data_IF_310140741055
#
_entry.id   IF_310140741055
#
_cell.length_a   1.000
_cell.length_b   1.000
_cell.length_c   1.000
_cell.angle_alpha   90.00
_cell.angle_beta   90.00
_cell.angle_gamma   90.00
#
_symmetry.space_group_name_H-M   'P 1'
#
loop_
_entity.id
_entity.type
_entity.pdbx_description
1 polymer ?
#
# COMPACT_ATOMS: atom_id res chain seq x y z
N UNK A 1 -23.11 -4.63 -4.50
CA UNK A 1 -22.52 -3.83 -3.92
C UNK A 1 -21.26 -3.03 -5.15
N UNK A 2 -21.64 -1.70 -5.36
CA UNK A 2 -20.95 -1.00 -5.98
C UNK A 2 -19.87 -0.48 -5.11
N UNK A 3 -18.49 -0.47 -6.37
CA UNK A 3 -17.13 -0.19 -5.35
C UNK A 3 -17.21 1.04 -4.91
N UNK A 4 -18.01 2.31 -4.88
CA UNK A 4 -18.13 3.27 -4.41
C UNK A 4 -18.17 3.52 -2.87
N UNK A 5 -18.69 2.54 -2.37
CA UNK A 5 -19.38 2.05 -1.16
C UNK A 5 -17.83 1.02 -0.66
N UNK A 6 -16.91 0.96 -1.14
CA UNK A 6 -16.05 -0.19 -0.49
C UNK A 6 -14.71 0.52 0.31
N UNK A 7 -14.41 -0.23 1.68
CA UNK A 7 -13.23 0.96 2.36
C UNK A 7 -12.20 1.46 1.09
N UNK A 8 -11.40 2.07 2.12
CA UNK A 8 -10.67 3.21 1.23
C UNK A 8 -9.07 1.97 0.67
N UNK A 9 -8.50 1.42 1.46
CA UNK A 9 -8.14 -0.06 1.52
C UNK A 9 -8.35 -0.96 0.54
N UNK A 10 -9.07 -1.22 0.23
CA UNK A 10 -10.40 -2.08 -0.95
C UNK A 10 -10.08 -1.20 -2.17
N UNK A 11 -10.37 0.18 -2.32
CA UNK A 11 -10.09 0.99 -3.94
C UNK A 11 -8.95 0.78 -4.09
N UNK A 12 -8.27 1.39 -3.36
CA UNK A 12 -6.51 1.94 -3.96
C UNK A 12 -6.27 0.33 -4.07
N UNK A 13 -6.26 -0.83 -3.49
CA UNK A 13 -5.84 -2.12 -4.15
C UNK A 13 -6.22 -2.44 -5.44
N UNK A 14 -7.67 -2.54 -5.68
CA UNK A 14 -8.24 -2.43 -7.22
C UNK A 14 -7.66 -1.44 -7.78
N UNK A 15 -7.23 -0.37 -7.65
CA UNK A 15 -6.38 1.15 -8.66
C UNK A 15 -5.40 0.19 -8.66
N UNK A 16 -4.42 -0.04 -7.91
CA UNK A 16 -3.02 -0.49 -8.12
C UNK A 16 -2.98 -2.07 -9.08
N UNK A 17 -3.76 -2.82 -8.55
CA UNK A 17 -4.16 -4.34 -9.33
C UNK A 17 -4.24 -3.77 -11.00
N UNK A 18 -5.12 -3.09 -11.27
CA UNK A 18 -5.40 -2.50 -12.43
C UNK A 18 -4.09 -1.70 -13.17
N UNK A 19 -3.23 -0.67 -12.57
CA UNK A 19 -2.45 0.32 -13.07
C UNK A 19 -1.07 -1.51 -13.44
N UNK A 20 -1.06 -2.48 -12.55
CA UNK A 20 0.58 -3.39 -12.59
C UNK A 20 -0.36 -4.38 -13.69
N UNK A 21 -1.00 -4.79 -13.76
CA UNK A 21 -1.81 -5.02 -15.09
C UNK A 21 -1.65 -4.17 -16.31
N UNK A 22 -2.15 -2.93 -16.51
CA UNK A 22 -2.06 -2.13 -17.64
C UNK A 22 -0.25 -1.78 -18.05
N UNK A 23 0.60 -1.93 -16.87
CA UNK A 23 1.90 -2.17 -17.28
C UNK A 23 2.49 -3.23 -17.68
N UNK A 24 1.63 -4.50 -17.91
CA UNK A 24 2.02 -5.91 -17.89
C UNK A 24 3.38 -6.63 -16.74
N UNK A 25 3.18 -5.68 -15.92
CA UNK A 25 4.20 -6.58 -14.74
C UNK A 25 3.16 -7.72 -14.41
N UNK A 26 4.52 -8.70 -14.29
CA UNK A 26 4.30 -10.01 -13.65
C UNK A 26 3.44 -10.35 -12.16
N UNK A 27 2.68 -11.23 -11.81
CA UNK A 27 2.02 -10.90 -10.67
C UNK A 27 3.38 -11.60 -9.61
N UNK A 28 4.64 -12.09 -9.93
CA UNK A 28 5.44 -12.41 -9.16
C UNK A 28 6.41 -10.96 -8.76
N UNK A 29 6.51 -10.53 -9.55
CA UNK A 29 7.22 -8.75 -9.71
C UNK A 29 6.25 -7.59 -8.59
N UNK A 30 4.99 -7.67 -9.36
CA UNK A 30 4.01 -7.22 -8.08
C UNK A 30 3.94 -7.29 -6.36
N UNK A 31 3.76 -8.68 -6.62
CA UNK A 31 4.13 -8.97 -5.01
C UNK A 31 5.49 -8.78 -4.30
N UNK A 32 6.43 -9.20 -5.11
CA UNK A 32 8.13 -8.48 -4.85
C UNK A 32 7.71 -7.18 -4.26
N UNK A 33 7.24 -6.32 -5.51
CA UNK A 33 7.34 -4.90 -5.06
C UNK A 33 6.62 -4.16 -4.03
N UNK A 34 5.75 -4.72 -3.90
CA UNK A 34 4.00 -4.74 -3.03
C UNK A 34 5.09 -5.08 -1.67
N UNK A 35 5.55 -5.69 -1.25
CA UNK A 35 6.23 -6.23 -0.29
C UNK A 35 7.67 -5.13 0.34
N UNK A 36 8.44 -4.37 -0.58
CA UNK A 36 9.20 -3.53 -0.44
C UNK A 36 8.14 -2.22 0.06
N UNK A 37 7.14 -1.86 -0.61
CA UNK A 37 6.35 -0.50 -0.19
C UNK A 37 5.33 -0.91 1.26
N UNK A 38 5.32 -2.31 1.61
CA UNK A 38 4.40 -2.61 2.67
C UNK A 38 5.85 -2.05 3.95
N UNK A 39 6.96 -2.38 3.71
CA UNK A 39 8.13 -2.78 4.62
C UNK A 39 8.33 -1.05 4.73
N UNK A 40 9.02 -0.06 4.01
CA UNK A 40 8.58 1.53 3.49
C UNK A 40 7.67 2.10 4.45
N UNK A 41 6.58 1.76 4.29
CA UNK A 41 5.41 2.40 4.67
C UNK A 41 5.30 1.64 6.32
N UNK A 42 5.33 0.39 6.92
CA UNK A 42 6.03 0.15 7.86
C UNK A 42 6.72 0.58 9.08
N UNK A 43 8.03 1.10 8.41
CA UNK A 43 8.75 2.01 8.71
C UNK A 43 8.62 3.22 9.01
N UNK A 44 7.88 3.74 8.23
CA UNK A 44 7.29 5.32 8.26
C UNK A 44 6.36 5.24 9.60
N UNK A 45 5.51 4.44 9.75
CA UNK A 45 4.62 4.62 11.10
C UNK A 45 4.95 4.22 12.39
N UNK A 46 6.68 3.44 12.43
CA UNK A 46 7.50 3.40 13.70
C UNK A 46 8.16 4.63 14.03
N UNK A 47 8.60 5.64 12.78
CA UNK A 47 9.12 6.72 13.23
C UNK A 47 8.66 7.71 13.48
N UNK A 48 6.95 7.78 13.15
CA UNK A 48 5.74 8.12 13.58
C UNK A 48 5.74 8.41 14.86
N UNK A 49 5.32 6.66 15.29
CA UNK A 49 5.53 6.48 16.53
C UNK A 49 6.49 7.47 17.38
N UNK A 50 7.64 6.92 17.32
CA UNK A 50 8.75 7.03 17.78
C UNK A 50 9.19 9.00 17.83
N UNK A 51 8.19 9.73 17.26
CA UNK A 51 8.61 10.97 17.05
C UNK A 51 7.36 11.91 17.46
N UNK A 52 6.12 10.69 18.05
CA UNK A 52 5.29 11.59 18.65
C UNK A 52 5.67 10.97 20.58
N UNK A 53 6.82 10.12 20.65
CA UNK A 53 7.22 10.01 21.76
C UNK A 53 8.08 10.46 22.22
N UNK A 54 8.86 11.27 21.37
CA UNK A 54 10.11 12.13 22.03
C UNK A 54 9.67 13.66 21.66
N UNK A 55 8.43 14.28 21.76
CA UNK A 55 7.76 15.53 21.30
C UNK A 55 6.54 15.58 22.83
N UNK A 56 6.63 14.48 23.50
CA UNK A 56 5.53 14.42 24.62
C UNK A 56 6.13 14.45 25.95
#
# INVERSE_FOLDING_TARGET
MTLENAPAEVKLAVDLIYLLECNEISPEIALAALEIVKHDFQGKLKQESQQTEKNA
#
